data_IF_892586287007
#
_entry.id   IF_892586287007
#
_cell.length_a   1.000
_cell.length_b   1.000
_cell.length_c   1.000
_cell.angle_alpha   90.00
_cell.angle_beta   90.00
_cell.angle_gamma   90.00
#
_symmetry.space_group_name_H-M   'P 1'
#
loop_
_entity.id
_entity.type
_entity.pdbx_description
1 polymer ?
#
# COMPACT_ATOMS: atom_id res chain seq x y z
N UNK A 1 -34.66 68.11 66.77
CA UNK A 1 -33.55 67.24 67.10
C UNK A 1 -33.06 66.38 66.11
N UNK A 2 -31.56 67.32 66.09
CA UNK A 2 -31.53 66.34 64.26
C UNK A 2 -29.91 66.00 64.89
N UNK A 3 -30.22 64.45 64.52
CA UNK A 3 -29.25 63.04 64.89
C UNK A 3 -27.88 63.42 63.09
N UNK A 4 -26.62 64.26 63.72
CA UNK A 4 -25.70 64.42 63.08
C UNK A 4 -25.24 63.03 62.15
N UNK A 5 -25.86 63.03 61.06
CA UNK A 5 -24.82 61.95 59.77
C UNK A 5 -23.68 62.76 59.69
N UNK A 6 -22.80 62.12 60.56
CA UNK A 6 -21.49 62.08 60.15
C UNK A 6 -20.62 61.51 58.75
N UNK A 7 -20.21 62.86 58.30
CA UNK A 7 -19.42 62.72 56.63
C UNK A 7 -18.63 61.05 56.68
N UNK A 8 -18.93 60.34 57.84
CA UNK A 8 -17.82 58.98 57.40
C UNK A 8 -18.32 57.68 56.60
N UNK A 9 -19.78 58.29 57.47
CA UNK A 9 -21.05 56.86 56.77
C UNK A 9 -21.53 56.94 55.47
N UNK A 10 -21.37 58.04 54.90
CA UNK A 10 -21.83 58.76 53.43
C UNK A 10 -20.81 58.61 52.70
N UNK A 11 -19.32 58.29 53.27
CA UNK A 11 -18.33 57.95 52.13
C UNK A 11 -18.55 56.23 52.20
N UNK A 12 -18.51 55.83 53.31
CA UNK A 12 -18.59 54.31 53.35
C UNK A 12 -19.60 53.72 52.42
N UNK A 13 -20.69 54.11 52.52
CA UNK A 13 -22.08 54.38 51.30
C UNK A 13 -21.72 54.01 50.01
N UNK A 14 -20.79 54.97 49.86
CA UNK A 14 -20.73 55.40 48.27
C UNK A 14 -19.28 54.31 47.94
N UNK A 15 -18.08 54.42 48.72
CA UNK A 15 -17.18 53.02 48.46
C UNK A 15 -18.22 51.86 48.19
N UNK A 16 -18.77 51.30 48.75
CA UNK A 16 -19.73 49.76 48.61
C UNK A 16 -20.55 50.02 47.66
N UNK A 17 -20.85 51.48 47.19
CA UNK A 17 -21.71 51.19 45.41
C UNK A 17 -20.69 51.25 44.48
N UNK A 18 -19.44 51.93 44.76
CA UNK A 18 -18.39 51.61 43.59
C UNK A 18 -17.62 50.32 43.27
N UNK A 19 -17.61 49.62 44.40
CA UNK A 19 -17.04 48.30 44.05
C UNK A 19 -17.97 46.87 43.51
N UNK A 20 -19.10 47.40 43.27
CA UNK A 20 -19.85 45.97 42.24
C UNK A 20 -19.91 45.98 41.00
N UNK A 21 -19.20 47.78 40.26
CA UNK A 21 -19.72 47.84 39.14
C UNK A 21 -17.90 47.55 38.47
N UNK A 22 -16.81 47.35 38.89
CA UNK A 22 -15.90 46.86 38.21
C UNK A 22 -15.01 45.53 38.58
N UNK A 23 -16.09 44.40 37.64
CA UNK A 23 -15.46 42.83 37.18
C UNK A 23 -15.32 43.04 35.68
N UNK A 24 -14.12 44.07 35.18
CA UNK A 24 -13.55 44.21 34.08
C UNK A 24 -12.63 42.97 33.98
N UNK A 25 -12.81 41.64 33.75
CA UNK A 25 -13.02 40.75 33.23
C UNK A 25 -12.09 40.89 31.32
N UNK A 26 -10.98 41.22 31.31
CA UNK A 26 -10.02 41.44 29.70
C UNK A 26 -10.54 40.18 29.08
N UNK A 27 -11.79 40.27 28.76
CA UNK A 27 -12.19 39.02 27.21
C UNK A 27 -12.32 39.91 26.56
N UNK A 28 -11.44 39.94 25.09
CA UNK A 28 -11.62 40.19 23.79
C UNK A 28 -13.11 40.51 23.65
N UNK A 29 -13.69 41.76 22.94
CA UNK A 29 -14.86 41.39 22.84
C UNK A 29 -15.37 39.96 21.50
N UNK A 30 -16.65 39.38 21.49
CA UNK A 30 -16.90 38.50 21.38
C UNK A 30 -16.07 38.33 19.83
N UNK A 31 -16.73 39.37 18.89
CA UNK A 31 -16.44 39.55 17.43
C UNK A 31 -14.97 39.60 16.91
N UNK A 32 -13.88 40.18 17.97
CA UNK A 32 -12.98 39.75 17.63
C UNK A 32 -12.16 38.30 17.74
N UNK A 33 -13.24 37.30 18.66
CA UNK A 33 -12.32 35.99 18.68
C UNK A 33 -13.26 35.68 17.19
N UNK A 34 -14.34 36.09 16.68
CA UNK A 34 -15.16 35.31 16.25
C UNK A 34 -14.21 35.50 14.48
N UNK A 35 -13.64 37.00 14.31
CA UNK A 35 -12.45 37.28 13.29
C UNK A 35 -11.14 36.11 13.96
N UNK A 36 -10.33 36.51 14.68
CA UNK A 36 -9.69 35.67 15.04
C UNK A 36 -9.89 34.25 14.26
N UNK A 37 -10.68 33.41 15.08
CA UNK A 37 -10.97 32.15 14.54
C UNK A 37 -11.33 32.05 12.68
N UNK A 38 -11.68 32.71 12.48
CA UNK A 38 -11.10 32.64 10.81
C UNK A 38 -10.90 32.95 10.22
N UNK A 39 -10.08 34.18 10.59
CA UNK A 39 -8.66 34.31 10.11
C UNK A 39 -7.33 33.28 10.00
N UNK A 40 -7.51 32.40 11.45
CA UNK A 40 -6.74 31.24 11.79
C UNK A 40 -7.14 30.22 10.79
N UNK A 41 -8.83 29.95 10.53
CA UNK A 41 -8.53 29.13 9.43
C UNK A 41 -8.48 29.15 8.51
N UNK A 42 -8.69 30.53 7.80
CA UNK A 42 -8.13 30.58 6.58
C UNK A 42 -6.35 30.25 6.31
N UNK A 43 -6.01 30.88 7.14
CA UNK A 43 -4.27 30.58 7.40
C UNK A 43 -4.38 29.30 7.17
N UNK A 44 -4.89 28.34 8.01
CA UNK A 44 -4.58 27.17 7.95
C UNK A 44 -4.86 26.34 6.51
N UNK A 45 -5.83 26.67 6.11
CA UNK A 45 -6.62 26.36 4.66
C UNK A 45 -5.10 26.79 3.47
N UNK A 46 -4.70 27.66 3.69
CA UNK A 46 -3.78 28.36 2.77
C UNK A 46 -2.08 27.26 3.05
N UNK A 47 -2.25 27.06 4.27
CA UNK A 47 -1.10 26.22 4.93
C UNK A 47 -0.93 24.42 4.24
N UNK A 48 -2.58 24.09 4.34
CA UNK A 48 -2.24 22.88 4.13
C UNK A 48 -2.47 22.41 2.40
N UNK A 49 -2.93 23.79 1.68
CA UNK A 49 -2.56 23.91 0.41
C UNK A 49 -1.50 23.74 -0.25
N UNK A 50 -0.27 24.83 0.56
CA UNK A 50 0.66 24.88 0.16
C UNK A 50 1.37 23.72 0.34
N UNK A 51 1.02 22.51 1.19
CA UNK A 51 2.35 21.69 1.86
C UNK A 51 1.44 20.52 0.45
N UNK A 52 0.09 20.45 0.61
CA UNK A 52 -0.13 19.27 -0.52
C UNK A 52 0.51 19.72 -1.99
N UNK A 53 0.69 20.57 -1.96
CA UNK A 53 1.53 21.30 -3.48
C UNK A 53 3.06 20.77 -3.32
N UNK A 54 3.66 21.48 -2.15
CA UNK A 54 4.95 20.50 -2.20
C UNK A 54 5.30 19.31 -1.81
N UNK A 55 4.12 18.81 -1.39
CA UNK A 55 4.26 17.02 -1.35
C UNK A 55 4.11 16.36 -2.47
N UNK A 56 3.06 16.92 -2.87
CA UNK A 56 2.72 16.56 -4.72
C UNK A 56 4.24 16.60 -5.55
N UNK A 57 4.66 17.92 -5.29
CA UNK A 57 5.78 18.02 -6.38
C UNK A 57 6.91 16.94 -5.99
N UNK A 58 7.26 17.23 -4.52
CA UNK A 58 8.25 15.76 -4.14
C UNK A 58 7.80 14.96 -4.39
N UNK A 59 6.64 14.31 -4.60
CA UNK A 59 6.43 13.14 -5.06
C UNK A 59 6.87 12.49 -6.82
N UNK A 60 5.97 13.68 -7.55
CA UNK A 60 6.51 13.38 -8.92
C UNK A 60 7.68 13.71 -9.31
N UNK A 61 8.90 14.01 -8.72
CA UNK A 61 10.06 14.17 -8.45
C UNK A 61 10.28 13.00 -8.21
N UNK A 62 10.26 12.46 -6.85
CA UNK A 62 10.32 10.59 -6.22
C UNK A 62 9.84 9.47 -7.70
N UNK A 63 9.21 10.27 -8.42
CA UNK A 63 8.26 9.29 -9.36
C UNK A 63 9.54 8.78 -10.31
N UNK A 64 9.43 10.10 -11.20
CA UNK A 64 10.54 10.66 -12.17
C UNK A 64 12.30 9.77 -11.60
N UNK A 65 12.78 10.27 -10.48
CA UNK A 65 14.14 9.03 -10.08
C UNK A 65 13.81 7.73 -9.89
N UNK A 66 12.60 7.48 -9.83
CA UNK A 66 12.51 5.97 -9.59
C UNK A 66 12.57 5.49 -10.85
N UNK A 67 11.52 6.31 -12.36
CA UNK A 67 11.55 5.51 -13.41
C UNK A 67 12.90 5.68 -13.66
N UNK A 68 13.81 6.78 -13.93
CA UNK A 68 15.05 7.11 -14.27
C UNK A 68 16.22 5.74 -13.62
N UNK A 69 15.82 5.36 -12.58
CA UNK A 69 16.97 4.37 -11.41
C UNK A 69 16.48 2.99 -12.34
N UNK A 70 15.15 2.60 -12.54
CA UNK A 70 14.51 1.53 -13.17
C UNK A 70 15.12 1.31 -14.60
N UNK A 71 15.37 1.98 -15.67
CA UNK A 71 15.69 2.52 -16.60
C UNK A 71 17.53 2.43 -16.72
N UNK A 72 18.21 2.89 -15.92
CA UNK A 72 19.59 2.72 -15.16
C UNK A 72 19.81 1.39 -15.18
N UNK A 73 19.13 0.56 -14.19
CA UNK A 73 19.05 -0.63 -14.40
C UNK A 73 18.68 -1.56 -15.05
N UNK A 74 18.07 -1.83 -15.74
CA UNK A 74 18.25 -2.50 -16.87
C UNK A 74 19.18 -2.59 -18.18
N UNK A 75 19.90 -1.33 -17.89
CA UNK A 75 21.27 -1.15 -18.74
C UNK A 75 22.18 -1.66 -18.14
N UNK A 76 21.72 -2.23 -16.77
CA UNK A 76 23.37 -2.28 -16.09
C UNK A 76 23.00 -3.86 -15.79
N UNK A 77 22.07 -4.81 -16.30
CA UNK A 77 22.14 -6.00 -16.11
C UNK A 77 22.06 -6.56 -17.12
N UNK A 78 22.90 -7.40 -17.80
CA UNK A 78 23.35 -8.40 -19.16
C UNK A 78 22.59 -9.52 -19.18
N UNK A 79 21.19 -9.36 -18.89
CA UNK A 79 20.31 -10.34 -19.46
C UNK A 79 20.70 -10.69 -20.74
N UNK A 80 21.80 -10.83 -21.29
CA UNK A 80 22.01 -11.67 -22.44
C UNK A 80 22.32 -13.28 -22.29
N UNK A 81 20.98 -13.61 -22.24
CA UNK A 81 20.77 -14.91 -22.30
C UNK A 81 20.96 -15.17 -23.74
N UNK A 82 22.30 -15.40 -23.77
CA UNK A 82 22.35 -16.23 -24.97
C UNK A 82 22.02 -17.67 -25.25
N UNK A 83 21.13 -17.63 -26.18
CA UNK A 83 20.34 -18.64 -26.69
C UNK A 83 20.86 -19.63 -27.40
N UNK A 84 22.47 -19.65 -27.23
CA UNK A 84 22.96 -20.26 -27.94
C UNK A 84 23.57 -21.55 -27.45
N UNK A 85 23.63 -21.77 -25.93
CA UNK A 85 24.15 -22.52 -25.30
C UNK A 85 22.44 -23.90 -24.58
N UNK A 86 21.54 -23.61 -25.29
CA UNK A 86 20.32 -24.70 -25.72
C UNK A 86 20.49 -25.38 -27.38
N UNK A 87 21.88 -25.47 -27.35
CA UNK A 87 22.28 -27.03 -28.53
C UNK A 87 23.05 -27.39 -27.96
N UNK A 88 23.39 -28.05 -26.74
CA UNK A 88 23.83 -29.31 -26.48
C UNK A 88 22.79 -30.40 -25.81
N UNK A 89 22.47 -30.70 -27.08
CA UNK A 89 21.49 -32.11 -27.64
C UNK A 89 22.74 -33.49 -27.32
N UNK A 90 23.15 -33.71 -26.30
CA UNK A 90 23.83 -34.58 -25.61
C UNK A 90 22.64 -35.67 -25.67
N UNK A 91 22.45 -37.10 -26.23
CA UNK A 91 21.39 -37.67 -25.70
C UNK A 91 21.43 -38.41 -24.10
N UNK A 92 19.83 -37.48 -23.50
CA UNK A 92 19.57 -37.49 -22.05
C UNK A 92 19.82 -39.21 -22.31
N UNK A 93 20.20 -40.27 -21.89
CA UNK A 93 20.58 -41.36 -21.63
C UNK A 93 18.98 -41.89 -20.89
N UNK A 94 17.83 -42.53 -21.78
CA UNK A 94 16.68 -42.56 -21.31
C UNK A 94 16.08 -42.96 -19.52
N UNK A 95 17.31 -43.12 -18.90
CA UNK A 95 17.33 -43.70 -17.77
C UNK A 95 17.19 -42.22 -16.92
N UNK A 96 17.61 -41.26 -17.00
CA UNK A 96 17.91 -39.81 -16.26
C UNK A 96 16.92 -39.10 -16.32
N UNK A 97 15.80 -39.22 -17.36
CA UNK A 97 14.59 -38.72 -17.94
C UNK A 97 13.85 -39.51 -16.82
N UNK A 98 13.62 -40.87 -16.68
CA UNK A 98 12.71 -41.67 -16.18
C UNK A 98 13.36 -41.85 -14.69
N UNK A 99 14.01 -41.60 -14.18
CA UNK A 99 14.82 -40.83 -13.03
C UNK A 99 14.11 -40.01 -12.05
N UNK A 100 14.19 -38.84 -13.18
CA UNK A 100 13.58 -37.89 -12.96
C UNK A 100 12.43 -37.83 -12.66
N UNK A 101 11.36 -38.78 -13.34
CA UNK A 101 9.54 -38.85 -13.09
C UNK A 101 9.58 -39.50 -11.62
N UNK A 102 10.49 -40.35 -10.85
CA UNK A 102 9.99 -41.15 -9.54
C UNK A 102 9.86 -39.93 -8.59
N UNK A 103 10.53 -38.70 -8.68
CA UNK A 103 10.11 -38.45 -6.80
C UNK A 103 9.28 -36.93 -7.36
N UNK A 104 7.96 -37.08 -8.58
CA UNK A 104 7.13 -35.74 -8.40
C UNK A 104 6.71 -35.48 -7.49
N UNK A 105 7.09 -35.17 -6.34
CA UNK A 105 7.19 -34.49 -5.13
C UNK A 105 7.90 -32.90 -5.06
N UNK A 106 6.45 -31.81 -5.40
CA UNK A 106 7.39 -30.63 -5.59
C UNK A 106 7.86 -30.16 -4.12
N UNK A 107 9.46 -29.92 -4.51
CA UNK A 107 10.19 -29.84 -2.88
C UNK A 107 9.82 -28.97 -2.23
N UNK A 108 10.54 -29.04 -0.68
CA UNK A 108 9.69 -28.34 0.29
C UNK A 108 11.22 -27.54 1.36
N UNK A 109 12.04 -27.75 0.25
CA UNK A 109 13.48 -27.53 0.79
C UNK A 109 14.97 -27.39 0.07
N UNK A 110 15.77 -26.59 -0.05
CA UNK A 110 16.63 -26.75 -0.76
C UNK A 110 17.65 -28.12 -0.35
N UNK A 111 17.15 -29.11 0.54
CA UNK A 111 17.87 -30.31 0.73
C UNK A 111 16.80 -31.79 -0.22
N UNK A 112 15.19 -31.01 -0.73
CA UNK A 112 15.00 -31.73 -1.17
C UNK A 112 15.74 -31.53 -2.91
N UNK A 113 15.37 -30.38 -3.24
CA UNK A 113 15.96 -29.84 -4.42
C UNK A 113 17.31 -30.49 -4.90
N UNK A 114 18.50 -30.40 -3.74
CA UNK A 114 19.64 -31.44 -4.00
C UNK A 114 19.67 -32.76 -3.93
N UNK A 115 18.64 -33.32 -3.05
CA UNK A 115 18.43 -34.79 -3.54
C UNK A 115 17.60 -35.00 -4.80
N UNK A 116 16.64 -34.29 -5.25
CA UNK A 116 16.16 -34.42 -7.01
C UNK A 116 17.53 -33.92 -7.87
N UNK A 117 18.46 -34.06 -7.78
CA UNK A 117 20.15 -33.45 -8.59
C UNK A 117 20.08 -32.62 -8.83
N UNK A 118 19.67 -31.36 -7.88
CA UNK A 118 19.89 -30.40 -8.23
C UNK A 118 21.79 -29.51 -7.53
N UNK A 119 22.23 -29.72 -8.11
CA UNK A 119 24.09 -29.33 -7.51
C UNK A 119 23.99 -28.06 -7.72
N UNK A 120 23.84 -26.90 -8.23
CA UNK A 120 24.35 -25.44 -8.68
C UNK A 120 23.29 -24.98 -7.47
N UNK A 121 24.21 -24.31 -7.01
CA UNK A 121 23.59 -22.82 -6.05
C UNK A 121 22.55 -21.87 -6.88
N UNK A 122 21.62 -21.40 -6.60
CA UNK A 122 20.74 -20.06 -7.12
C UNK A 122 19.42 -20.26 -6.21
N UNK A 123 18.75 -19.23 -6.85
CA UNK A 123 17.02 -19.18 -6.36
C UNK A 123 16.09 -20.15 -6.92
N UNK A 124 15.62 -21.14 -5.68
CA UNK A 124 14.31 -22.00 -6.20
C UNK A 124 13.15 -21.39 -6.01
N UNK A 125 11.89 -21.63 -5.90
CA UNK A 125 10.62 -22.24 -5.55
C UNK A 125 10.55 -23.67 -4.55
N UNK A 126 10.13 -23.18 -3.57
CA UNK A 126 9.57 -24.63 -2.45
C UNK A 126 8.12 -24.28 -2.22
N UNK A 127 7.74 -25.53 -1.66
CA UNK A 127 5.94 -25.16 -1.20
C UNK A 127 6.68 -25.07 0.61
N UNK A 128 6.50 -23.37 1.08
CA UNK A 128 6.25 -23.60 2.71
C UNK A 128 5.04 -24.18 3.15
N UNK A 129 5.18 -23.76 4.32
CA UNK A 129 3.82 -23.69 4.94
C UNK A 129 2.52 -23.65 4.73
N UNK A 130 2.42 -22.45 4.31
CA UNK A 130 1.10 -21.74 3.96
C UNK A 130 1.37 -21.42 1.99
N UNK A 131 2.42 -21.18 2.30
CA UNK A 131 2.63 -20.42 0.45
C UNK A 131 3.83 -21.16 -0.36
N UNK A 132 3.89 -20.49 -1.58
CA UNK A 132 5.13 -20.80 -2.29
C UNK A 132 5.92 -19.73 -1.77
N UNK A 133 7.19 -20.22 -1.74
CA UNK A 133 8.33 -19.71 -0.89
C UNK A 133 9.81 -19.63 -2.16
N UNK A 134 9.98 -18.26 -2.05
CA UNK A 134 11.21 -18.27 -3.21
C UNK A 134 12.53 -18.57 -2.23
N UNK A 135 13.95 -19.18 -2.37
CA UNK A 135 14.64 -19.35 -1.44
C UNK A 135 15.96 -19.44 -2.27
N UNK A 136 16.62 -18.67 -1.70
CA UNK A 136 18.41 -19.05 -2.02
C UNK A 136 19.19 -20.54 -1.66
N UNK A 137 19.07 -21.29 -1.95
CA UNK A 137 20.07 -22.49 -2.03
C UNK A 137 21.68 -22.20 -1.95
N UNK A 138 22.26 -22.55 -0.90
CA UNK A 138 23.43 -22.50 -1.24
C UNK A 138 24.14 -23.72 -1.41
N UNK A 139 24.39 -24.82 -2.26
CA UNK A 139 24.79 -25.76 -1.95
C UNK A 139 26.17 -26.10 -2.07
N UNK A 140 27.29 -25.23 -1.90
CA UNK A 140 28.56 -25.35 -1.59
C UNK A 140 28.45 -25.31 0.31
N UNK A 141 27.28 -24.92 1.10
CA UNK A 141 26.97 -25.05 2.14
C UNK A 141 26.94 -26.55 2.53
N UNK A 142 27.36 -27.45 3.77
CA UNK A 142 26.29 -28.61 4.44
C UNK A 142 25.09 -27.98 4.93
N UNK A 143 24.09 -29.15 5.12
CA UNK A 143 22.18 -28.51 4.90
C UNK A 143 22.51 -28.15 6.43
N UNK A 144 23.37 -28.54 7.92
CA UNK A 144 23.60 -27.92 8.90
C UNK A 144 23.43 -26.50 8.79
N UNK A 145 24.10 -26.04 7.63
CA UNK A 145 24.51 -24.83 7.83
C UNK A 145 23.41 -23.82 7.68
N UNK A 146 22.92 -22.52 8.35
CA UNK A 146 21.94 -21.97 8.49
C UNK A 146 21.63 -21.09 7.22
N UNK A 147 23.13 -20.71 6.39
CA UNK A 147 23.27 -20.03 5.22
C UNK A 147 23.06 -21.13 3.63
N UNK A 148 22.88 -22.45 4.00
CA UNK A 148 22.37 -23.25 2.99
C UNK A 148 20.88 -23.41 2.04
N UNK A 149 20.19 -22.75 3.07
CA UNK A 149 18.62 -22.01 2.52
C UNK A 149 18.26 -20.92 3.20
N UNK A 150 18.31 -19.72 2.44
CA UNK A 150 17.87 -18.16 2.70
C UNK A 150 16.37 -18.18 2.19
N UNK A 151 15.44 -17.53 2.68
CA UNK A 151 14.36 -17.18 2.79
C UNK A 151 14.68 -16.26 1.66
N UNK A 152 14.34 -15.70 0.72
CA UNK A 152 14.27 -14.49 -0.07
C UNK A 152 12.89 -13.89 -0.01
N UNK A 153 11.67 -14.60 -0.24
CA UNK A 153 10.34 -13.88 -0.52
C UNK A 153 9.27 -14.84 -0.54
N UNK A 154 8.31 -14.63 -0.14
CA UNK A 154 7.36 -15.46 -0.65
C UNK A 154 6.44 -15.10 -2.08
N UNK A 155 6.34 -16.05 -2.94
CA UNK A 155 6.02 -16.15 -3.98
C UNK A 155 3.74 -16.00 -4.20
N UNK A 156 3.75 -15.05 -4.25
CA UNK A 156 2.10 -14.90 -4.33
C UNK A 156 1.54 -15.20 -5.90
N UNK A 157 1.63 -16.66 -5.76
CA UNK A 157 1.06 -17.57 -6.83
C UNK A 157 -0.65 -17.71 -7.03
N UNK A 158 -1.19 -16.59 -5.96
CA UNK A 158 -2.53 -17.27 -6.18
C UNK A 158 -3.16 -16.53 -6.93
N UNK A 159 -3.95 -17.12 -8.37
CA UNK A 159 -4.81 -15.96 -9.18
C UNK A 159 -5.59 -15.59 -8.20
N UNK A 160 -5.62 -14.23 -8.91
CA UNK A 160 -6.88 -13.29 -8.22
C UNK A 160 -8.33 -14.10 -8.89
N UNK A 161 -9.43 -14.21 -7.96
CA UNK A 161 -10.61 -15.13 -8.76
C UNK A 161 -11.03 -13.44 -9.56
N UNK A 162 -11.56 -14.29 -11.21
CA UNK A 162 -12.35 -13.55 -11.65
C UNK A 162 -13.84 -14.12 -12.28
N UNK A 163 -14.51 -13.62 -11.78
CA UNK A 163 -15.87 -13.31 -11.98
C UNK A 163 -16.75 -12.82 -12.18
N UNK A 164 -18.45 -12.47 -12.68
CA UNK A 164 -18.83 -11.33 -13.04
C UNK A 164 -20.59 -12.06 -13.06
N UNK A 165 -21.11 -10.85 -12.04
CA UNK A 165 -22.66 -11.51 -12.51
C UNK A 165 -23.38 -10.10 -13.13
N UNK A 166 -23.66 -10.15 -14.30
CA UNK A 166 -24.71 -9.22 -14.72
C UNK A 166 -25.99 -9.10 -15.32
N UNK A 167 -26.80 -8.55 -15.24
CA UNK A 167 -28.46 -8.57 -15.33
C UNK A 167 -28.56 -7.74 -16.92
N UNK A 168 -29.85 -7.79 -17.23
CA UNK A 168 -30.34 -7.00 -17.96
C UNK A 168 -31.93 -7.06 -17.69
N UNK A 169 -32.40 -5.72 -17.46
CA UNK A 169 -33.15 -5.24 -16.61
C UNK A 169 -34.93 -4.79 -17.54
N UNK A 170 -34.08 -4.19 -18.85
CA UNK A 170 -35.25 -3.93 -19.87
C UNK A 170 -35.21 -4.43 -20.58
N UNK A 171 -36.23 -4.34 -21.52
CA UNK A 171 -36.47 -4.92 -23.07
C UNK A 171 -36.27 -6.74 -23.11
N UNK A 172 -37.17 -7.05 -24.05
CA UNK A 172 -37.13 -8.07 -25.33
C UNK A 172 -35.69 -7.83 -25.85
N UNK A 173 -35.00 -8.97 -26.33
CA UNK A 173 -33.72 -8.75 -27.09
C UNK A 173 -33.92 -9.49 -27.93
N UNK A 174 -34.33 -8.63 -29.63
CA UNK A 174 -34.62 -9.69 -30.59
C UNK A 174 -33.71 -9.66 -31.63
N UNK A 175 -32.24 -8.87 -31.60
CA UNK A 175 -31.80 -8.29 -32.60
C UNK A 175 -30.50 -10.22 -32.84
N UNK A 176 -30.32 -10.15 -34.09
CA UNK A 176 -29.86 -10.98 -34.69
C UNK A 176 -28.26 -10.73 -34.42
N UNK A 177 -27.08 -11.53 -34.45
CA UNK A 177 -25.88 -11.42 -34.21
C UNK A 177 -25.20 -10.41 -34.05
N UNK A 178 -25.61 -10.09 -32.98
CA UNK A 178 -25.27 -8.73 -31.91
C UNK A 178 -25.10 -9.01 -30.70
N UNK A 179 -23.84 -9.16 -29.95
CA UNK A 179 -23.81 -8.96 -28.37
C UNK A 179 -24.87 -9.06 -27.69
N UNK A 180 -25.14 -9.73 -26.61
CA UNK A 180 -26.10 -9.34 -25.60
C UNK A 180 -25.74 -8.33 -24.45
N UNK A 181 -26.47 -7.13 -24.89
CA UNK A 181 -25.76 -6.29 -23.94
C UNK A 181 -26.74 -6.27 -22.46
N UNK A 182 -25.55 -5.87 -21.21
CA UNK A 182 -25.93 -6.09 -20.07
C UNK A 182 -26.01 -4.81 -19.24
N UNK A 183 -27.18 -4.28 -19.10
CA UNK A 183 -27.36 -2.96 -18.56
C UNK A 183 -26.89 -2.35 -17.04
N UNK A 184 -27.09 -3.77 -15.86
CA UNK A 184 -26.71 -4.14 -14.70
C UNK A 184 -25.21 -4.29 -14.23
N UNK A 185 -24.62 -4.39 -13.81
CA UNK A 185 -23.34 -5.11 -13.03
C UNK A 185 -23.86 -5.51 -11.37
N UNK A 186 -24.11 -6.60 -10.97
CA UNK A 186 -24.30 -7.29 -9.64
C UNK A 186 -23.13 -7.03 -9.02
N UNK A 187 -21.63 -7.78 -10.10
CA UNK A 187 -20.76 -8.20 -9.48
C UNK A 187 -19.68 -7.92 -10.95
N UNK A 188 -18.35 -7.48 -10.38
CA UNK A 188 -17.14 -7.46 -12.02
C UNK A 188 -16.43 -7.33 -10.95
N UNK A 189 -15.60 -8.98 -10.35
CA UNK A 189 -14.35 -8.74 -9.82
C UNK A 189 -13.27 -8.98 -11.03
N UNK A 190 -12.24 -8.64 -10.98
CA UNK A 190 -11.34 -8.64 -11.69
C UNK A 190 -11.49 -7.76 -13.49
N UNK A 191 -12.41 -7.31 -13.34
CA UNK A 191 -12.96 -6.19 -14.53
C UNK A 191 -13.07 -7.12 -15.41
N UNK A 192 -13.45 -8.16 -15.65
CA UNK A 192 -13.80 -9.41 -15.92
C UNK A 192 -14.81 -9.07 -17.40
N UNK A 193 -15.69 -8.42 -16.94
CA UNK A 193 -16.84 -7.80 -17.83
C UNK A 193 -16.89 -6.47 -18.15
N UNK A 194 -16.64 -5.73 -19.21
CA UNK A 194 -17.03 -4.75 -19.63
C UNK A 194 -18.91 -4.58 -19.88
N UNK A 195 -19.06 -3.30 -19.24
CA UNK A 195 -20.69 -3.04 -19.48
C UNK A 195 -20.87 -1.59 -19.92
N UNK A 196 -19.78 -1.23 -20.33
CA UNK A 196 -19.62 0.13 -22.00
C UNK A 196 -19.42 -0.15 -22.96
#
# INVERSE_FOLDING_TARGET
>A
MMVRLTSATLLSMVLVLTCWSTSASASLPLEERLQQLKDNYNANDIKMKRLLAEKNGRLGVLELKLESLLLAQQRNNPISFDVSEIDRSTPVGTSDAILRQTTSKIPRSCADIKTNGHNSSGIYSIIGAKSMESVFCDFCKTTSDPSFQTLIGYEDVKSKPVYFHVQRLFSVFNQSKTPIPFDTERINVGEAMNTS
#
